data_IF_573327583084
#
_entry.id   IF_573327583084
#
_cell.length_a   1.000
_cell.length_b   1.000
_cell.length_c   1.000
_cell.angle_alpha   90.00
_cell.angle_beta   90.00
_cell.angle_gamma   90.00
#
_symmetry.space_group_name_H-M   'P 1'
#
loop_
_entity.id
_entity.type
_entity.pdbx_description
1 polymer ?
#
# COMPACT_ATOMS: atom_id res chain seq x y z
N UNK A 1 9.44 -18.86 5.67
CA UNK A 1 7.95 -18.59 5.21
C UNK A 1 8.28 -19.56 4.02
N UNK A 2 6.62 -19.63 3.70
CA UNK A 2 6.46 -20.55 2.23
C UNK A 2 6.09 -19.48 1.16
N UNK A 3 6.67 -19.13 0.82
CA UNK A 3 7.06 -17.65 -0.65
C UNK A 3 7.19 -18.24 -1.82
N UNK A 4 6.96 -17.64 -3.25
CA UNK A 4 7.34 -17.74 -4.40
C UNK A 4 7.25 -16.62 -4.73
N UNK A 5 8.06 -16.12 -5.99
CA UNK A 5 7.94 -15.42 -6.99
C UNK A 5 6.86 -15.82 -8.66
N UNK A 6 6.41 -14.74 -8.73
CA UNK A 6 5.52 -15.13 -10.13
C UNK A 6 5.69 -13.72 -10.74
N UNK A 7 5.53 -13.80 -12.22
CA UNK A 7 5.50 -12.64 -13.05
C UNK A 7 3.70 -12.47 -13.68
N UNK A 8 3.08 -11.03 -13.98
CA UNK A 8 2.34 -11.43 -14.68
C UNK A 8 2.22 -11.36 -16.19
N UNK A 9 1.23 -11.25 -17.07
CA UNK A 9 2.14 -10.94 -18.07
C UNK A 9 2.34 -10.05 -19.18
N UNK A 10 2.89 -8.55 -18.04
CA UNK A 10 3.17 -7.43 -18.38
C UNK A 10 5.17 -7.81 -17.93
N UNK A 11 5.22 -8.80 -17.49
CA UNK A 11 6.50 -9.09 -16.59
C UNK A 11 6.43 -8.37 -15.07
N UNK A 12 5.94 -7.33 -14.76
CA UNK A 12 5.55 -7.52 -12.96
C UNK A 12 5.59 -8.54 -12.13
N UNK A 13 6.94 -8.28 -11.32
CA UNK A 13 6.90 -9.37 -10.33
C UNK A 13 5.57 -9.38 -9.44
N UNK A 14 5.50 -10.48 -8.71
CA UNK A 14 4.76 -10.89 -7.68
C UNK A 14 5.28 -11.61 -6.76
N UNK A 15 5.15 -11.31 -5.29
CA UNK A 15 5.56 -12.45 -4.10
C UNK A 15 3.90 -12.89 -3.73
N UNK A 16 4.28 -14.43 -3.49
CA UNK A 16 2.77 -14.85 -3.09
C UNK A 16 3.60 -15.48 -1.74
N UNK A 17 2.88 -15.05 -0.91
CA UNK A 17 2.92 -15.48 0.55
C UNK A 17 1.66 -15.71 1.38
N UNK A 18 2.42 -16.40 2.82
CA UNK A 18 1.04 -16.75 3.56
C UNK A 18 0.28 -15.32 3.76
N UNK A 19 -0.91 -15.43 3.95
CA UNK A 19 -1.68 -14.48 4.51
C UNK A 19 -1.80 -14.55 5.96
N UNK A 20 -2.00 -13.08 6.36
CA UNK A 20 -1.78 -13.11 8.17
C UNK A 20 -3.47 -12.78 8.41
N UNK A 21 -3.98 -12.56 7.21
CA UNK A 21 -5.43 -12.24 7.58
C UNK A 21 -6.70 -12.90 6.39
N UNK A 22 -7.86 -12.80 6.34
CA UNK A 22 -8.93 -13.38 5.66
C UNK A 22 -10.07 -12.63 5.97
N UNK A 23 -10.55 -11.85 4.51
CA UNK A 23 -12.00 -11.39 4.98
C UNK A 23 -13.36 -11.99 4.69
N UNK A 24 -12.82 -13.54 3.16
CA UNK A 24 -13.98 -13.83 2.91
C UNK A 24 -13.51 -14.91 2.08
N UNK A 25 -13.77 -16.01 2.01
CA UNK A 25 -13.42 -16.67 0.64
C UNK A 25 -14.44 -16.47 -0.69
N UNK A 26 -13.80 -16.09 -1.52
CA UNK A 26 -14.16 -15.57 -2.63
C UNK A 26 -14.41 -17.36 -3.72
N UNK A 27 -13.75 -18.07 -3.37
CA UNK A 27 -14.13 -19.47 -4.40
C UNK A 27 -12.72 -19.37 -5.59
N UNK A 28 -12.43 -18.58 -5.53
CA UNK A 28 -11.74 -18.41 -6.65
C UNK A 28 -10.04 -19.58 -7.04
N UNK A 29 -10.24 -20.17 -7.66
CA UNK A 29 -9.07 -21.24 -8.10
C UNK A 29 -8.01 -21.12 -7.80
N UNK A 30 -7.19 -19.95 -7.35
CA UNK A 30 -5.93 -19.86 -7.18
C UNK A 30 -5.70 -19.49 -5.70
N UNK A 31 -7.09 -20.16 -4.98
CA UNK A 31 -6.94 -19.54 -3.12
C UNK A 31 -6.49 -18.75 -2.54
N UNK A 32 -5.62 -17.56 -3.55
CA UNK A 32 -4.94 -16.43 -3.30
C UNK A 32 -6.17 -15.46 -2.71
N UNK A 33 -5.22 -14.45 -1.68
CA UNK A 33 -6.07 -13.16 -1.22
C UNK A 33 -5.66 -11.98 -1.91
N UNK A 34 -6.31 -10.98 -1.19
CA UNK A 34 -5.82 -9.63 -1.83
C UNK A 34 -4.15 -9.28 -1.69
N UNK A 35 -3.81 -7.77 -1.70
CA UNK A 35 -2.66 -7.54 -1.42
C UNK A 35 -2.36 -7.54 0.16
N UNK A 36 -0.85 -8.36 0.08
CA UNK A 36 -0.74 -8.58 1.55
C UNK A 36 0.04 -7.41 1.85
N UNK A 37 0.89 -6.81 0.78
CA UNK A 37 1.92 -5.80 1.14
C UNK A 37 2.69 -5.09 -0.12
N UNK A 38 3.69 -4.76 -0.21
CA UNK A 38 4.91 -4.12 -1.16
C UNK A 38 6.34 -4.86 -0.61
N UNK A 39 7.30 -4.60 -1.98
CA UNK A 39 8.59 -4.82 -1.49
C UNK A 39 9.01 -3.35 -2.32
N UNK A 40 9.63 -2.60 -1.53
CA UNK A 40 10.56 -1.75 -1.91
C UNK A 40 11.86 -1.51 -1.90
N UNK A 41 12.68 -1.35 -3.00
CA UNK A 41 13.98 -1.10 -3.22
C UNK A 41 14.44 0.02 -2.89
N UNK A 42 15.02 0.47 -1.72
CA UNK A 42 15.97 2.22 -1.28
C UNK A 42 17.14 2.07 -1.18
N UNK A 43 17.72 3.19 -1.34
CA UNK A 43 19.28 3.37 -1.49
C UNK A 43 20.07 3.66 -0.13
N UNK A 44 19.09 3.97 0.71
CA UNK A 44 19.42 3.93 2.43
C UNK A 44 18.57 4.21 3.05
N UNK A 45 18.21 2.35 3.79
CA UNK A 45 17.28 1.85 4.96
C UNK A 45 17.16 3.11 6.19
N UNK A 46 17.98 3.49 6.43
CA UNK A 46 18.19 4.78 7.49
C UNK A 46 17.25 6.18 7.37
N UNK A 47 16.91 6.03 6.09
CA UNK A 47 16.21 7.14 5.42
C UNK A 47 15.08 7.02 5.31
N UNK A 48 14.57 5.54 4.51
CA UNK A 48 13.47 5.13 4.42
C UNK A 48 12.89 4.78 5.19
N UNK A 49 13.63 4.09 6.53
CA UNK A 49 12.87 3.87 8.11
C UNK A 49 11.85 4.75 8.18
N UNK A 50 12.90 6.26 8.38
CA UNK A 50 11.70 7.87 8.78
C UNK A 50 10.86 7.64 8.20
N UNK A 51 10.64 7.28 6.74
CA UNK A 51 9.20 7.17 6.15
C UNK A 51 8.24 5.92 7.18
N UNK A 52 8.43 4.70 6.34
CA UNK A 52 8.03 3.84 6.54
C UNK A 52 7.76 3.14 7.97
N UNK A 53 8.62 3.43 8.73
CA UNK A 53 8.23 3.38 10.51
C UNK A 53 7.85 4.39 11.14
N UNK A 54 8.31 5.67 10.90
CA UNK A 54 8.07 7.02 12.15
C UNK A 54 6.90 7.17 11.60
N UNK A 55 6.68 7.54 10.20
CA UNK A 55 5.53 8.24 9.67
C UNK A 55 4.34 7.62 9.57
N UNK A 56 5.04 6.58 8.34
CA UNK A 56 3.70 4.96 7.95
C UNK A 56 3.09 3.92 9.14
N UNK A 57 4.09 4.00 9.93
CA UNK A 57 3.80 2.95 11.27
C UNK A 57 3.94 1.87 11.45
N UNK A 58 4.66 1.23 10.42
CA UNK A 58 5.47 0.07 10.37
C UNK A 58 6.22 -0.29 11.47
N UNK A 59 5.84 -0.58 12.65
CA UNK A 59 6.57 -0.03 13.77
C UNK A 59 7.57 -1.22 13.94
N UNK A 60 6.53 -2.66 13.75
CA UNK A 60 7.00 -4.31 14.43
C UNK A 60 8.50 -4.57 13.35
N UNK A 61 9.26 -4.78 13.29
CA UNK A 61 10.74 -5.15 12.44
C UNK A 61 10.33 -6.95 12.73
N UNK A 62 9.95 -7.64 11.32
CA UNK A 62 10.03 -9.10 11.30
C UNK A 62 11.41 -9.65 11.85
N UNK A 63 12.01 -9.23 10.56
CA UNK A 63 13.77 -9.60 10.47
C UNK A 63 14.40 -7.84 9.96
N UNK A 64 15.66 -8.25 10.14
CA UNK A 64 16.50 -7.14 9.43
C UNK A 64 17.83 -7.80 9.40
N UNK A 65 18.76 -8.30 8.35
CA UNK A 65 19.44 -9.31 7.44
C UNK A 65 19.63 -8.91 6.74
N UNK A 66 21.32 -8.90 6.30
CA UNK A 66 21.80 -8.40 4.88
C UNK A 66 22.73 -10.05 4.94
N UNK A 67 23.24 -10.33 3.60
CA UNK A 67 23.30 -11.43 3.22
C UNK A 67 22.92 -11.24 1.65
N UNK A 68 23.20 -12.43 0.40
CA UNK A 68 22.22 -13.15 -0.15
C UNK A 68 21.31 -13.93 0.15
N UNK A 69 20.02 -13.68 -0.64
CA UNK A 69 19.14 -14.99 -0.64
C UNK A 69 18.51 -15.30 -1.71
N UNK A 70 18.58 -17.37 -1.58
CA UNK A 70 18.26 -18.00 -2.78
C UNK A 70 16.44 -17.52 -3.30
N UNK A 71 15.42 -16.95 -2.50
CA UNK A 71 14.55 -16.17 -3.14
C UNK A 71 14.11 -15.05 -4.19
N UNK A 72 15.33 -14.32 -3.79
CA UNK A 72 15.49 -13.45 -5.03
C UNK A 72 16.67 -13.33 -5.77
N UNK A 73 17.04 -14.47 -5.88
CA UNK A 73 17.49 -15.26 -7.30
C UNK A 73 16.99 -14.98 -8.74
N UNK A 74 15.76 -15.51 -9.21
CA UNK A 74 14.91 -15.04 -9.88
C UNK A 74 14.85 -13.45 -10.41
N UNK A 75 14.67 -12.35 -9.26
CA UNK A 75 14.85 -11.24 -9.63
C UNK A 75 16.10 -10.47 -9.94
N UNK A 76 17.21 -10.45 -9.04
CA UNK A 76 18.37 -9.89 -9.04
C UNK A 76 19.33 -11.23 -7.94
N UNK A 77 20.60 -10.72 -8.74
CA UNK A 77 21.46 -11.03 -7.79
C UNK A 77 22.52 -10.18 -6.42
N UNK A 78 23.35 -10.65 -6.01
CA UNK A 78 24.09 -9.57 -5.04
C UNK A 78 23.77 -10.02 -3.14
N UNK A 79 23.95 -8.93 -2.69
CA UNK A 79 23.84 -8.55 -1.52
C UNK A 79 23.13 -7.65 -1.13
N UNK A 80 22.29 -7.70 -0.08
CA UNK A 80 20.94 -6.88 0.17
C UNK A 80 21.03 -7.05 1.37
N UNK A 81 20.69 -5.43 2.52
CA UNK A 81 20.23 -5.65 3.54
C UNK A 81 18.63 -5.62 3.11
N UNK A 82 18.10 -6.78 3.77
CA UNK A 82 16.54 -6.50 3.95
C UNK A 82 15.61 -5.75 5.28
N UNK A 83 14.79 -5.33 5.27
CA UNK A 83 14.24 -4.99 6.58
C UNK A 83 12.25 -5.19 6.18
N UNK A 84 11.57 -6.41 6.84
CA UNK A 84 10.84 -6.55 6.74
C UNK A 84 9.83 -5.81 8.39
N UNK A 85 8.90 -4.92 7.57
CA UNK A 85 8.38 -4.23 8.97
C UNK A 85 6.67 -4.85 8.89
N UNK A 86 6.30 -4.79 9.66
CA UNK A 86 4.37 -5.08 10.14
C UNK A 86 4.27 -4.14 10.89
N UNK A 87 2.82 -3.28 10.91
CA UNK A 87 2.17 -2.86 12.34
C UNK A 87 2.12 -3.36 13.42
N UNK A 88 2.06 -2.63 14.38
CA UNK A 88 1.76 -3.20 15.72
C UNK A 88 0.77 -3.88 16.24
N UNK A 89 0.08 -2.92 15.76
CA UNK A 89 -1.55 -2.82 15.94
C UNK A 89 -2.37 -2.85 14.94
N UNK A 90 -3.59 -3.73 14.63
CA UNK A 90 -4.16 -4.07 13.63
C UNK A 90 -5.00 -2.54 13.30
N UNK A 91 -5.18 -2.55 12.03
CA UNK A 91 -5.20 -1.01 11.54
C UNK A 91 -7.08 -0.63 12.02
N UNK A 92 -7.07 0.46 12.28
CA UNK A 92 -8.35 0.58 12.19
C UNK A 92 -9.13 1.71 11.30
N UNK A 93 -10.37 1.96 10.66
CA UNK A 93 -11.05 2.98 9.95
C UNK A 93 -12.47 2.03 8.69
N UNK A 94 -13.02 2.78 7.82
CA UNK A 94 -13.94 1.92 7.28
C UNK A 94 -13.69 0.53 6.64
N UNK A 95 -12.66 0.51 6.06
CA UNK A 95 -11.88 -0.49 5.09
C UNK A 95 -11.05 -1.19 5.91
N UNK A 96 -10.43 -1.15 6.80
CA UNK A 96 -9.11 -2.01 7.58
C UNK A 96 -9.65 -3.42 7.66
N UNK A 97 -10.79 -3.83 7.89
CA UNK A 97 -11.38 -5.29 8.10
C UNK A 97 -11.05 -6.31 6.34
N UNK A 98 -11.44 -4.90 5.33
CA UNK A 98 -11.35 -5.45 3.36
C UNK A 98 -10.15 -5.74 3.61
N UNK A 99 -9.10 -4.35 3.93
CA UNK A 99 -7.74 -4.07 3.34
C UNK A 99 -6.90 -5.31 4.65
N UNK A 100 -7.09 -5.92 5.50
CA UNK A 100 -6.30 -6.83 6.00
C UNK A 100 -5.00 -6.02 6.84
N UNK A 101 -4.37 -6.90 7.44
CA UNK A 101 -2.64 -6.66 7.73
C UNK A 101 -1.54 -6.88 6.62
N UNK A 102 -1.01 -5.82 6.54
CA UNK A 102 0.29 -5.51 5.54
C UNK A 102 1.60 -5.32 5.59
N UNK A 103 2.30 -5.87 4.68
CA UNK A 103 3.36 -5.59 5.60
C UNK A 103 4.31 -4.90 4.29
N UNK A 104 5.40 -4.03 4.87
CA UNK A 104 6.51 -3.32 3.97
C UNK A 104 7.85 -4.37 4.08
N UNK A 105 8.12 -4.82 2.76
CA UNK A 105 10.00 -4.65 3.01
C UNK A 105 10.72 -4.27 2.18
N UNK A 106 11.45 -3.39 3.10
CA UNK A 106 12.30 -2.62 2.25
C UNK A 106 13.84 -3.35 1.74
N UNK A 107 14.36 -3.26 0.57
CA UNK A 107 15.46 -4.04 0.89
C UNK A 107 16.69 -2.72 -0.15
N UNK A 108 17.52 -2.86 0.37
CA UNK A 108 18.78 -2.14 -0.03
C UNK A 108 20.04 -3.07 -0.61
N UNK A 109 20.34 -2.67 -1.59
CA UNK A 109 21.77 -3.41 -2.21
C UNK A 109 22.70 -2.78 -1.67
N UNK A 110 23.82 -3.37 -1.19
CA UNK A 110 25.11 -3.48 -0.45
C UNK A 110 26.30 -3.38 -1.73
N UNK A 111 26.09 -3.94 -2.77
CA UNK A 111 27.07 -4.37 -3.39
C UNK A 111 26.80 -3.53 -5.09
N UNK A 112 25.66 -3.59 -5.33
CA UNK A 112 25.20 -3.60 -6.58
C UNK A 112 25.26 -1.81 -6.91
N UNK A 113 26.25 -1.47 -8.09
CA UNK A 113 25.81 -0.12 -8.89
C UNK A 113 25.14 0.34 -9.49
N UNK A 114 24.45 -0.48 -10.21
CA UNK A 114 23.84 -0.29 -11.30
C UNK A 114 22.06 -0.33 -10.84
N UNK A 115 21.91 0.16 -9.59
CA UNK A 115 20.30 0.46 -9.24
C UNK A 115 19.69 1.61 -9.49
N UNK A 116 18.42 1.54 -10.29
CA UNK A 116 17.66 2.63 -10.39
C UNK A 116 16.47 3.09 -9.88
N UNK A 117 16.21 4.49 -9.83
CA UNK A 117 15.04 4.16 -9.29
C UNK A 117 14.34 3.98 -10.18
N UNK A 118 12.99 3.85 -9.12
CA UNK A 118 11.66 2.57 -9.74
C UNK A 118 10.55 3.74 -11.18
N UNK A 119 10.35 4.92 -10.72
CA UNK A 119 10.48 5.92 -11.80
C UNK A 119 10.80 6.42 -12.75
N UNK A 120 12.68 6.09 -12.97
CA UNK A 120 13.57 6.62 -13.90
C UNK A 120 12.68 5.94 -15.37
N UNK A 121 12.95 7.46 -15.92
CA UNK A 121 12.35 7.28 -17.36
C UNK A 121 11.14 7.28 -17.74
N UNK A 122 9.91 6.82 -16.46
CA UNK A 122 8.74 6.39 -16.69
C UNK A 122 7.81 7.22 -17.26
N UNK A 123 7.11 7.44 -18.28
CA UNK A 123 5.87 8.09 -19.05
C UNK A 123 4.81 7.74 -18.54
N UNK A 124 3.83 8.91 -19.26
CA UNK A 124 2.09 7.72 -18.79
C UNK A 124 1.56 7.03 -19.51
N UNK A 125 0.82 5.97 -19.61
CA UNK A 125 1.06 5.11 -19.99
C UNK A 125 1.54 3.84 -20.36
N UNK A 126 3.10 4.04 -19.28
CA UNK A 126 3.69 3.02 -19.57
C UNK A 126 3.42 1.61 -18.39
N UNK A 127 3.13 0.42 -18.48
CA UNK A 127 3.05 -0.75 -17.81
C UNK A 127 3.69 -0.94 -16.13
N UNK A 128 3.10 -0.72 -15.74
CA UNK A 128 3.67 -1.62 -13.74
C UNK A 128 2.89 -0.89 -13.05
N UNK A 129 3.54 -0.54 -12.16
CA UNK A 129 3.33 0.02 -10.96
C UNK A 129 3.19 1.85 -10.77
N UNK A 130 2.12 2.45 -10.18
CA UNK A 130 2.34 3.88 -10.55
C UNK A 130 2.13 4.16 -8.92
N UNK A 131 2.24 3.84 -8.25
CA UNK A 131 1.93 4.59 -6.52
C UNK A 131 1.81 2.89 -5.92
N UNK A 132 2.47 3.21 -4.18
CA UNK A 132 1.65 2.43 -3.64
C UNK A 132 0.86 3.52 -2.58
N UNK A 133 -0.88 2.79 -2.36
CA UNK A 133 -2.11 3.81 -2.23
C UNK A 133 -1.88 3.18 -0.53
N UNK A 134 -2.38 4.47 0.47
CA UNK A 134 -2.93 3.95 1.66
C UNK A 134 -4.35 4.75 1.94
N UNK A 135 -5.52 3.84 2.40
CA UNK A 135 -6.49 4.40 3.04
C UNK A 135 -6.20 4.76 4.30
N UNK A 136 -6.47 6.56 4.42
CA UNK A 136 -6.20 6.94 5.66
C UNK A 136 -7.30 7.81 5.86
N UNK A 137 -7.75 8.40 7.52
CA UNK A 137 -8.25 8.91 8.38
C UNK A 137 -7.48 9.80 8.91
N UNK A 138 -8.09 11.37 8.81
CA UNK A 138 -7.61 12.34 9.52
C UNK A 138 -5.85 12.99 8.43
N UNK A 139 -6.42 13.04 7.47
CA UNK A 139 -5.43 13.61 5.94
C UNK A 139 -4.67 14.72 6.37
N UNK A 140 -5.26 16.01 7.54
CA UNK A 140 -4.82 17.38 7.84
C UNK A 140 -3.41 16.77 9.23
N UNK A 141 -3.95 15.82 10.10
CA UNK A 141 -2.55 15.22 11.14
C UNK A 141 -1.76 14.51 10.18
N UNK A 142 -1.76 13.54 9.53
CA UNK A 142 -1.14 12.95 8.43
C UNK A 142 -0.11 14.24 7.83
N UNK A 143 -0.51 15.36 6.89
CA UNK A 143 0.33 16.27 6.23
C UNK A 143 1.00 16.71 7.44
N UNK A 144 0.67 17.04 8.38
CA UNK A 144 1.66 17.72 9.15
C UNK A 144 2.75 16.74 9.84
N UNK A 145 2.76 15.56 10.24
CA UNK A 145 3.27 14.68 10.40
C UNK A 145 4.27 14.30 9.58
N UNK A 146 3.84 14.63 8.02
CA UNK A 146 4.85 14.26 6.67
C UNK A 146 5.89 15.37 6.08
N UNK A 147 5.10 16.74 6.75
CA UNK A 147 6.27 17.91 6.59
C UNK A 147 7.07 18.04 8.03
N UNK A 148 6.77 17.12 8.81
CA UNK A 148 8.24 17.33 10.34
C UNK A 148 8.71 16.48 10.14
N UNK A 149 8.89 15.12 9.28
CA UNK A 149 9.30 14.47 9.08
C UNK A 149 10.14 14.47 8.15
N UNK A 150 9.72 15.52 6.62
CA UNK A 150 10.90 15.91 5.39
C UNK A 150 10.04 15.53 4.37
N UNK A 151 9.19 14.87 4.73
CA UNK A 151 8.19 14.09 3.42
C UNK A 151 6.70 14.95 3.02
N UNK A 152 7.07 16.31 2.93
CA UNK A 152 5.92 17.11 2.50
C UNK A 152 4.67 16.68 1.20
N UNK A 153 3.41 16.95 1.27
CA UNK A 153 2.57 16.46 0.37
C UNK A 153 2.96 17.21 -0.85
N UNK A 154 3.43 16.38 -2.29
CA UNK A 154 4.03 17.06 -3.50
C UNK A 154 2.57 17.32 -4.05
N UNK A 155 1.30 16.71 -4.19
CA UNK A 155 -0.12 17.08 -4.13
C UNK A 155 -0.82 17.01 -3.04
N UNK A 156 -1.93 17.68 -3.53
CA UNK A 156 -3.09 17.20 -2.16
C UNK A 156 -4.07 18.35 -2.67
N UNK A 157 -5.27 17.22 -2.82
CA UNK A 157 -6.42 17.55 -3.75
C UNK A 157 -7.26 18.92 -2.62
N UNK A 158 -6.69 19.24 -1.57
CA UNK A 158 -6.99 20.03 0.02
C UNK A 158 -8.39 19.71 0.72
N UNK A 159 -9.45 19.58 -0.49
CA UNK A 159 -10.79 19.30 -0.09
C UNK A 159 -11.08 18.34 -1.22
N UNK A 160 -12.60 17.63 -0.27
CA UNK A 160 -13.28 16.24 -1.31
C UNK A 160 -13.11 17.11 -2.56
N UNK A 161 -11.96 15.76 -3.82
CA UNK A 161 -12.57 15.42 -5.11
C UNK A 161 -14.01 14.96 -5.30
N UNK A 162 -14.68 15.29 -5.91
CA UNK A 162 -15.70 14.53 -6.57
C UNK A 162 -15.73 13.88 -7.68
N UNK A 163 -15.26 12.42 -8.05
CA UNK A 163 -15.55 11.57 -8.86
C UNK A 163 -16.80 10.95 -9.43
N UNK A 164 -17.42 11.81 -9.20
CA UNK A 164 -19.10 11.82 -9.29
C UNK A 164 -19.83 10.76 -8.46
N UNK A 165 -19.16 9.56 -8.51
CA UNK A 165 -19.95 8.29 -7.36
C UNK A 165 -19.21 8.30 -6.46
N UNK A 166 -17.86 8.16 -6.06
CA UNK A 166 -17.47 8.48 -5.38
C UNK A 166 -16.79 9.91 -4.87
N UNK A 167 -16.00 10.03 -3.33
CA UNK A 167 -15.22 11.28 -3.55
C UNK A 167 -14.48 11.23 -2.21
N UNK A 168 -13.26 11.95 -2.36
CA UNK A 168 -12.50 11.85 -1.31
C UNK A 168 -11.55 13.13 -1.10
N UNK A 169 -9.98 12.76 -0.27
CA UNK A 169 -9.52 13.70 -0.77
C UNK A 169 -8.20 13.01 -0.83
N UNK A 170 -7.30 13.26 -2.07
CA UNK A 170 -6.10 12.59 -2.34
C UNK A 170 -5.24 13.46 -2.45
N UNK A 171 -3.80 12.63 -1.92
CA UNK A 171 -2.31 13.51 -1.57
C UNK A 171 -1.48 12.42 -1.97
N UNK A 172 -0.14 13.22 -2.28
CA UNK A 172 1.06 12.26 -2.55
C UNK A 172 2.06 12.82 -1.80
N UNK A 173 2.86 12.08 -1.39
CA UNK A 173 4.51 11.94 -1.11
C UNK A 173 5.60 11.37 -2.08
N UNK A 174 6.98 12.11 -1.97
CA UNK A 174 7.80 11.13 -2.42
C UNK A 174 8.57 10.45 -1.03
N UNK A 175 8.73 9.36 -1.54
CA UNK A 175 9.76 8.43 -0.57
C UNK A 175 11.48 9.20 -1.10
N UNK A 176 12.04 8.47 -0.24
CA UNK A 176 13.52 9.15 -0.21
C UNK A 176 14.17 8.45 -1.59
N UNK A 177 13.61 8.09 -2.08
CA UNK A 177 14.26 7.43 -3.32
C UNK A 177 13.37 7.62 -4.54
N UNK A 178 12.60 8.62 -4.26
CA UNK A 178 11.35 9.05 -5.46
C UNK A 178 10.31 8.21 -5.72
N UNK A 179 9.86 7.19 -4.63
CA UNK A 179 8.32 6.53 -4.94
C UNK A 179 7.66 7.59 -4.86
N UNK A 180 6.57 7.02 -5.23
CA UNK A 180 5.35 7.93 -4.88
C UNK A 180 4.21 6.93 -3.96
N UNK A 181 4.12 7.54 -2.67
CA UNK A 181 3.08 7.13 -1.72
C UNK A 181 1.86 8.37 -2.10
N UNK A 182 0.66 7.41 -2.06
CA UNK A 182 -0.63 7.57 -2.25
C UNK A 182 -1.10 7.67 -0.72
N UNK A 183 -1.79 9.04 -0.80
CA UNK A 183 -3.12 8.80 0.57
C UNK A 183 -4.58 8.91 -0.11
N UNK A 184 -5.41 8.26 0.48
CA UNK A 184 -6.60 8.49 -0.11
C UNK A 184 -7.13 8.46 1.61
N UNK A 185 -8.41 9.44 1.56
CA UNK A 185 -9.48 9.77 2.49
C UNK A 185 -10.72 10.01 2.05
N UNK A 186 -11.06 8.51 2.01
CA UNK A 186 -12.73 8.79 1.45
C UNK A 186 -13.63 9.17 2.21
N UNK A 187 -14.36 9.97 1.71
CA UNK A 187 -15.67 10.74 2.09
C UNK A 187 -16.50 10.13 1.75
N UNK A 188 -17.20 9.84 0.29
CA UNK A 188 -18.28 9.51 -0.08
C UNK A 188 -17.92 8.17 -1.34
N UNK A 189 -18.70 7.25 -0.84
CA UNK A 189 -18.76 5.62 -1.73
C UNK A 189 -20.09 5.27 -1.94
N UNK A 190 -20.13 4.27 -3.63
CA UNK A 190 -21.42 3.60 -3.95
C UNK A 190 -21.22 1.65 -2.53
N UNK A 191 -22.10 1.74 -2.18
CA UNK A 191 -22.53 0.68 -1.43
C UNK A 191 -23.24 -0.11 -2.31
N UNK A 192 -24.36 0.39 -3.35
CA UNK A 192 -24.85 -0.54 -4.41
C UNK A 192 -25.32 0.76 -5.10
N UNK A 193 -24.77 0.96 -6.57
CA UNK A 193 -24.97 2.12 -7.14
C UNK A 193 -25.96 1.80 -8.18
N UNK A 194 -26.55 1.22 -8.42
CA UNK A 194 -27.58 0.36 -8.97
C UNK A 194 -29.27 1.20 -8.55
N UNK A 195 -28.88 1.25 -7.01
CA UNK A 195 -29.63 1.49 -6.07
C UNK A 195 -29.43 2.97 -5.81
N UNK A 196 -28.70 3.72 -6.07
CA UNK A 196 -27.88 5.27 -5.67
C UNK A 196 -27.88 4.79 -4.24
N UNK A 197 -27.43 3.81 -3.47
CA UNK A 197 -27.45 3.50 -2.17
C UNK A 197 -26.10 4.04 -1.98
N UNK A 198 -25.21 5.32 -1.04
CA UNK A 198 -24.30 6.10 -0.89
C UNK A 198 -24.40 5.45 0.77
N UNK A 199 -23.40 5.90 0.87
CA UNK A 199 -22.40 6.24 2.10
C UNK A 199 -21.22 7.14 2.57
N UNK A 200 -21.46 7.98 3.12
CA UNK A 200 -21.01 9.29 3.80
C UNK A 200 -19.90 8.66 4.87
N UNK A 201 -18.93 8.81 4.68
CA UNK A 201 -17.85 8.70 5.49
C UNK A 201 -17.38 9.77 6.18
N UNK A 202 -17.41 10.80 5.79
CA UNK A 202 -16.80 12.04 6.18
C UNK A 202 -17.50 12.50 8.05
N UNK A 203 -18.60 11.72 7.89
CA UNK A 203 -19.25 12.10 9.27
C UNK A 203 -19.54 10.99 10.47
N UNK A 204 -18.59 9.95 9.90
CA UNK A 204 -18.75 8.90 10.77
C UNK A 204 -17.86 8.87 11.89
N UNK A 205 -17.80 8.52 12.74
CA UNK A 205 -16.74 8.48 14.02
C UNK A 205 -14.90 7.72 13.64
N UNK A 206 -14.21 8.09 13.45
CA UNK A 206 -12.99 7.66 13.72
C UNK A 206 -12.66 6.23 14.12
N UNK A 207 -12.18 5.36 12.96
CA UNK A 207 -11.48 4.13 13.41
C UNK A 207 -12.72 3.72 13.44
N UNK A 208 -13.98 3.62 13.11
CA UNK A 208 -14.97 2.52 12.96
C UNK A 208 -15.18 1.67 12.00
N UNK A 209 -15.08 0.00 11.85
CA UNK A 209 -15.19 -0.71 10.69
C UNK A 209 -16.91 -0.32 10.01
N UNK A 210 -16.74 -0.35 8.77
CA UNK A 210 -18.09 -0.84 8.06
C UNK A 210 -18.64 -2.30 7.94
N UNK A 211 -19.45 -2.28 8.57
CA UNK A 211 -20.11 -3.41 9.11
C UNK A 211 -19.79 -4.48 7.37
N UNK A 212 -19.59 -5.67 7.98
CA UNK A 212 -19.45 -7.08 6.44
C UNK A 212 -20.13 -6.82 5.65
N UNK A 213 -21.78 -6.88 5.94
CA UNK A 213 -22.65 -7.05 5.07
C UNK A 213 -22.48 -5.66 4.30
N UNK A 214 -21.98 -4.64 4.16
CA UNK A 214 -21.58 -3.39 3.75
C UNK A 214 -20.95 -3.46 2.95
N UNK A 215 -19.47 -4.18 3.12
CA UNK A 215 -18.26 -4.37 2.27
C UNK A 215 -18.44 -5.36 1.49
N UNK A 216 -19.75 -6.37 1.69
CA UNK A 216 -20.11 -7.18 1.03
C UNK A 216 -21.04 -6.54 -0.23
N UNK A 217 -21.79 -6.07 -0.13
CA UNK A 217 -22.72 -5.25 -0.93
C UNK A 217 -22.01 -4.20 -2.08
N UNK A 218 -20.76 -4.04 -1.53
CA UNK A 218 -19.81 -3.55 -2.76
C UNK A 218 -19.23 -4.27 -3.78
N UNK A 219 -19.07 -5.16 -3.62
CA UNK A 219 -19.14 -6.57 -4.55
C UNK A 219 -20.50 -6.31 -5.91
N UNK A 220 -21.47 -5.92 -5.66
CA UNK A 220 -22.42 -6.06 -6.32
C UNK A 220 -22.12 -4.63 -7.45
N UNK A 221 -21.20 -4.20 -7.08
CA UNK A 221 -20.53 -2.94 -8.40
C UNK A 221 -19.80 -3.32 -9.32
N UNK A 222 -18.77 -4.84 -8.96
CA UNK A 222 -17.96 -5.03 -9.71
C UNK A 222 -18.69 -5.19 -11.26
N UNK A 223 -17.64 -4.49 -12.03
CA UNK A 223 -17.76 -4.62 -13.38
C UNK A 223 -17.25 -5.80 -13.98
N UNK A 224 -17.79 -6.40 -14.94
CA UNK A 224 -17.88 -8.02 -15.41
C UNK A 224 -16.80 -8.16 -16.99
#
# INVERSE_FOLDING_TARGET
SLSYFVEDPNGNPFQIVEGSGWFTATGHPSHCGGVAGSIIGVSSMEQSLKLYRDVLGYETVVYDVTGSFEDFSPLSQGTFRRVKLIHREARKGPFAKLLGPTSIELVQSMDRTDVRRIFENRFWGDWGFIHLCFDIQGMDELKARCEKAGFPFTVDSSDTFDMGEAGGRFSYIEDPDGAWIEFVETHKVPVIKKLGWYINLKNRPVGKFLPKWMLKAMAFNRVK
#
